data_IF_363961895479
#
_entry.id   IF_363961895479
#
_cell.length_a   1.000
_cell.length_b   1.000
_cell.length_c   1.000
_cell.angle_alpha   90.00
_cell.angle_beta   90.00
_cell.angle_gamma   90.00
#
_symmetry.space_group_name_H-M   'P 1'
#
loop_
_entity.id
_entity.type
_entity.pdbx_description
1 polymer ?
#
# COMPACT_ATOMS: atom_id res chain seq x y z
N UNK A 1 21.68 -43.56 23.97
CA UNK A 1 21.62 -42.62 23.98
C UNK A 1 20.78 -42.16 22.56
N UNK A 2 19.18 -42.22 22.72
CA UNK A 2 18.53 -42.32 21.08
C UNK A 2 17.97 -41.20 21.18
N UNK A 3 18.48 -40.34 20.06
CA UNK A 3 18.21 -38.95 19.70
C UNK A 3 16.14 -38.62 19.40
N UNK A 4 16.07 -38.43 20.27
CA UNK A 4 14.72 -38.15 20.38
C UNK A 4 14.08 -36.65 19.90
N UNK A 5 14.23 -36.69 18.78
CA UNK A 5 13.70 -35.82 17.72
C UNK A 5 12.26 -36.10 17.43
N UNK A 6 11.38 -35.87 18.56
CA UNK A 6 10.12 -35.41 18.68
C UNK A 6 9.70 -34.78 17.63
N UNK A 7 8.75 -35.58 16.92
CA UNK A 7 8.07 -35.66 15.46
C UNK A 7 6.93 -34.08 15.48
N UNK A 8 7.66 -33.20 15.26
CA UNK A 8 7.15 -31.87 14.74
C UNK A 8 6.54 -32.24 13.65
N UNK A 9 5.71 -33.04 13.69
CA UNK A 9 4.44 -33.14 12.51
C UNK A 9 4.30 -31.77 11.53
N UNK A 10 5.35 -32.10 10.14
CA UNK A 10 4.99 -31.18 9.36
C UNK A 10 3.44 -30.62 9.09
N UNK A 11 3.00 -31.54 9.19
CA UNK A 11 1.45 -31.61 8.07
C UNK A 11 0.52 -30.37 9.79
N UNK A 12 1.06 -30.97 11.08
CA UNK A 12 0.60 -29.87 12.21
C UNK A 12 0.72 -28.67 12.34
N UNK A 13 2.01 -28.14 11.54
CA UNK A 13 2.54 -27.03 11.55
C UNK A 13 1.53 -26.41 10.26
N UNK A 14 1.23 -27.41 9.16
CA UNK A 14 0.60 -27.08 7.98
C UNK A 14 -0.60 -26.72 8.37
N UNK A 15 -1.42 -27.23 8.76
CA UNK A 15 -2.80 -27.29 9.41
C UNK A 15 -2.85 -26.17 10.54
N UNK A 16 -1.84 -25.75 11.14
CA UNK A 16 -1.86 -24.16 11.89
C UNK A 16 -2.05 -23.04 11.13
N UNK A 17 -1.36 -23.04 10.28
CA UNK A 17 -0.68 -21.79 9.50
C UNK A 17 -2.12 -22.03 8.40
N UNK A 18 -2.41 -22.70 7.86
CA UNK A 18 -3.93 -22.87 7.09
C UNK A 18 -5.19 -22.13 7.87
N UNK A 19 -4.84 -22.24 9.00
CA UNK A 19 -6.41 -22.33 10.03
C UNK A 19 -6.05 -20.41 10.50
N UNK A 20 -4.97 -19.93 10.29
CA UNK A 20 -5.15 -18.55 10.88
C UNK A 20 -6.06 -17.74 10.11
N UNK A 21 -7.24 -17.17 10.38
CA UNK A 21 -8.03 -16.14 10.17
C UNK A 21 -7.36 -15.11 9.53
N UNK A 22 -6.09 -14.71 9.36
CA UNK A 22 -4.91 -13.67 8.72
C UNK A 22 -5.18 -13.91 7.37
N UNK A 23 -4.80 -15.06 7.40
CA UNK A 23 -4.69 -15.92 5.88
C UNK A 23 -5.86 -15.37 4.86
N UNK A 24 -6.57 -16.03 5.78
CA UNK A 24 -7.90 -15.38 4.43
C UNK A 24 -8.04 -14.11 4.29
N UNK A 25 -8.32 -12.91 5.50
CA UNK A 25 -8.61 -11.79 5.35
C UNK A 25 -7.35 -11.10 4.47
N UNK A 26 -5.86 -11.99 4.35
CA UNK A 26 -5.00 -11.33 3.48
C UNK A 26 -5.32 -11.67 2.07
N UNK A 27 -6.00 -12.70 1.93
CA UNK A 27 -6.19 -13.59 0.63
C UNK A 27 -7.67 -12.70 -0.40
N UNK A 28 -8.15 -11.95 0.86
CA UNK A 28 -9.23 -11.55 0.11
C UNK A 28 -9.15 -11.07 -0.97
N UNK A 29 -10.58 -11.61 -2.10
CA UNK A 29 -10.37 -11.14 -3.40
C UNK A 29 -12.15 -10.75 -3.26
N UNK A 30 -12.77 -10.10 -4.63
CA UNK A 30 -14.20 -9.67 -4.41
C UNK A 30 -14.45 -9.04 -5.67
N UNK A 31 -15.98 -8.41 -5.48
CA UNK A 31 -15.82 -7.43 -6.71
C UNK A 31 -15.48 -6.18 -6.55
N UNK A 32 -16.20 -5.23 -7.41
CA UNK A 32 -15.57 -4.15 -7.46
C UNK A 32 -16.59 -3.18 -6.22
N UNK A 33 -17.84 -4.03 -6.55
CA UNK A 33 -18.61 -3.16 -5.55
C UNK A 33 -18.69 -3.56 -3.75
N UNK A 34 -18.27 -5.20 -3.94
CA UNK A 34 -18.03 -5.26 -2.55
C UNK A 34 -16.57 -4.36 -2.17
N UNK A 35 -15.96 -4.23 -2.72
CA UNK A 35 -14.51 -2.96 -2.42
C UNK A 35 -15.14 -1.66 -2.44
N UNK A 36 -16.53 -1.03 -2.60
CA UNK A 36 -17.06 -0.11 -2.60
C UNK A 36 -17.41 0.26 -1.12
N UNK A 37 -17.94 -0.90 -0.60
CA UNK A 37 -18.96 -1.15 0.74
C UNK A 37 -17.80 -1.41 1.41
N UNK A 38 -16.72 -1.96 1.68
CA UNK A 38 -14.90 -1.56 2.17
C UNK A 38 -15.37 -0.09 2.48
N UNK A 39 -15.04 0.32 1.78
CA UNK A 39 -14.06 1.97 1.66
C UNK A 39 -15.51 3.00 2.41
N UNK A 40 -16.92 2.24 1.65
CA UNK A 40 -17.68 3.19 2.70
C UNK A 40 -17.77 3.03 4.54
N UNK A 41 -17.39 1.69 4.66
CA UNK A 41 -16.98 0.94 5.96
C UNK A 41 -16.35 1.68 6.51
N UNK A 42 -14.93 2.04 5.88
CA UNK A 42 -13.71 2.37 6.52
C UNK A 42 -13.23 2.82 5.60
N UNK A 43 -13.26 4.31 5.27
CA UNK A 43 -12.73 5.29 4.47
C UNK A 43 -11.19 5.28 4.46
N UNK A 44 -10.43 5.10 5.76
CA UNK A 44 -9.05 4.83 5.48
C UNK A 44 -8.39 3.59 4.08
N UNK A 45 -9.06 2.69 3.82
CA UNK A 45 -8.34 1.94 2.83
C UNK A 45 -7.96 2.60 1.77
N UNK A 46 -8.52 3.93 1.25
CA UNK A 46 -8.31 4.04 0.15
C UNK A 46 -7.04 5.55 0.53
N UNK A 47 -6.54 5.44 1.44
CA UNK A 47 -5.24 6.45 2.00
C UNK A 47 -4.21 6.43 0.41
N UNK A 48 -3.77 7.21 0.93
CA UNK A 48 -2.70 7.24 -0.17
C UNK A 48 -1.15 7.36 0.60
N UNK A 49 -0.03 7.20 -0.22
CA UNK A 49 0.68 6.57 0.66
C UNK A 49 1.45 7.38 1.43
N UNK A 50 1.19 8.90 1.29
CA UNK A 50 1.71 10.05 2.40
C UNK A 50 0.73 9.58 3.89
N UNK A 51 -0.40 9.41 3.77
CA UNK A 51 -1.58 9.13 4.48
C UNK A 51 -1.21 8.14 5.38
N UNK A 52 -0.75 6.92 4.39
CA UNK A 52 -0.31 5.59 4.80
C UNK A 52 0.80 5.21 6.08
N UNK A 53 1.77 6.15 5.90
CA UNK A 53 3.16 6.49 6.29
C UNK A 53 3.09 7.18 7.59
N UNK A 54 2.29 8.28 7.41
CA UNK A 54 2.01 9.24 8.42
C UNK A 54 1.40 8.46 9.60
N UNK A 55 0.08 7.82 9.39
CA UNK A 55 -0.92 7.19 10.20
C UNK A 55 -0.06 6.03 10.85
N UNK A 56 0.78 4.85 10.04
CA UNK A 56 1.91 4.35 10.39
C UNK A 56 2.88 4.41 11.53
N UNK A 57 3.44 5.40 11.91
CA UNK A 57 4.36 5.99 12.67
C UNK A 57 3.31 6.92 13.70
N UNK A 58 1.90 7.30 13.76
CA UNK A 58 1.24 7.91 14.91
C UNK A 58 0.28 7.00 15.64
N UNK A 59 0.08 6.03 15.04
CA UNK A 59 -1.01 4.91 15.47
C UNK A 59 -0.03 3.96 16.02
N UNK A 60 1.66 3.71 15.91
CA UNK A 60 1.95 3.31 17.20
C UNK A 60 2.42 3.82 18.82
N UNK A 61 2.27 5.24 18.71
CA UNK A 61 1.95 6.09 19.55
C UNK A 61 3.65 7.55 19.77
N UNK A 62 2.66 8.00 20.89
CA UNK A 62 3.75 9.29 20.64
C UNK A 62 3.66 9.43 22.24
N UNK A 63 5.02 10.25 22.62
CA UNK A 63 5.19 11.06 23.77
C UNK A 63 5.69 12.28 23.61
N UNK A 64 5.66 13.02 24.72
CA UNK A 64 5.68 14.83 24.76
C UNK A 64 6.40 14.74 25.70
N UNK A 65 7.69 15.22 25.85
CA UNK A 65 8.56 16.03 26.61
C UNK A 65 9.11 17.20 26.43
N UNK A 66 9.65 17.93 27.07
CA UNK A 66 10.25 19.32 26.59
C UNK A 66 11.93 18.94 27.04
N UNK A 67 12.38 19.16 26.16
CA UNK A 67 14.47 19.74 26.03
C UNK A 67 14.62 20.81 25.79
N UNK A 68 15.06 21.54 26.98
CA UNK A 68 15.52 23.22 26.99
C UNK A 68 15.21 24.45 26.46
N UNK A 69 13.24 23.90 26.72
CA UNK A 69 12.45 25.00 26.60
C UNK A 69 11.56 24.70 24.95
N UNK A 70 11.81 23.70 24.65
CA UNK A 70 11.03 23.03 23.13
C UNK A 70 10.41 21.87 23.47
N UNK A 71 9.23 21.93 23.09
CA UNK A 71 8.47 20.73 22.93
C UNK A 71 8.34 19.94 21.63
N UNK A 72 8.97 18.37 22.34
CA UNK A 72 9.45 17.47 21.33
C UNK A 72 8.77 16.19 21.50
N UNK A 73 7.84 15.57 20.46
CA UNK A 73 7.61 14.65 19.98
C UNK A 73 8.21 13.41 20.05
N UNK A 74 8.33 12.68 21.15
CA UNK A 74 9.25 10.97 20.19
C UNK A 74 8.04 10.30 19.82
N UNK A 75 8.57 9.65 18.67
CA UNK A 75 7.71 8.72 18.20
C UNK A 75 8.11 7.35 18.51
N UNK A 76 7.11 6.97 18.96
CA UNK A 76 7.62 5.06 19.49
C UNK A 76 7.44 4.18 18.75
N UNK A 77 7.20 4.50 17.28
CA UNK A 77 7.91 3.39 15.60
C UNK A 77 9.23 3.49 15.54
N UNK A 78 9.66 4.56 16.22
CA UNK A 78 11.66 4.63 15.65
C UNK A 78 12.04 4.03 17.15
N UNK A 79 11.53 3.40 17.88
CA UNK A 79 11.91 2.74 19.46
C UNK A 79 12.39 1.23 18.85
N UNK A 80 11.69 0.15 17.79
CA UNK A 80 11.60 -0.76 17.02
C UNK A 80 11.44 -1.82 17.98
N UNK A 81 10.05 -1.65 19.07
CA UNK A 81 9.68 -2.48 20.23
C UNK A 81 9.46 -3.94 19.84
N UNK A 82 8.82 -4.32 18.77
CA UNK A 82 8.45 -5.50 18.23
C UNK A 82 9.40 -6.20 17.37
N UNK A 83 10.62 -5.65 17.64
CA UNK A 83 11.67 -6.46 17.19
C UNK A 83 12.79 -6.40 17.89
N UNK A 84 12.75 -5.90 19.30
CA UNK A 84 13.32 -6.00 20.64
C UNK A 84 14.57 -4.99 20.33
N UNK A 85 14.14 -3.62 20.22
CA UNK A 85 15.14 -2.62 19.92
C UNK A 85 16.47 -2.46 18.83
N UNK A 86 16.51 -3.55 18.20
CA UNK A 86 17.69 -4.01 17.01
C UNK A 86 17.79 -2.58 16.15
N UNK A 87 16.77 -2.36 15.64
CA UNK A 87 17.05 -0.99 14.69
C UNK A 87 16.50 0.53 15.65
N UNK A 88 16.55 0.42 16.57
CA UNK A 88 16.02 1.64 17.42
C UNK A 88 17.17 2.77 17.44
N UNK A 89 16.57 4.07 17.14
CA UNK A 89 17.13 5.48 17.05
C UNK A 89 16.93 6.38 18.10
N UNK A 90 18.05 6.80 18.59
CA UNK A 90 17.98 7.15 20.17
C UNK A 90 18.59 9.10 19.28
N UNK A 91 18.22 9.66 19.85
CA UNK A 91 18.67 11.22 19.88
C UNK A 91 18.11 11.73 18.91
N UNK A 92 17.52 11.50 18.04
CA UNK A 92 17.28 12.17 16.37
C UNK A 92 15.87 12.27 16.92
N UNK A 93 15.20 12.78 17.97
CA UNK A 93 13.64 13.12 18.02
C UNK A 93 13.33 14.52 17.26
N UNK A 94 14.28 15.51 17.01
CA UNK A 94 13.98 16.73 16.36
C UNK A 94 14.36 16.38 14.82
N UNK A 95 15.30 15.75 14.48
CA UNK A 95 15.04 15.27 13.21
C UNK A 95 13.78 14.37 12.91
N UNK A 96 13.41 13.77 13.34
CA UNK A 96 12.42 12.40 13.24
C UNK A 96 10.82 13.52 13.34
N UNK A 97 10.76 14.35 14.34
CA UNK A 97 9.27 15.47 14.18
C UNK A 97 9.42 16.22 13.13
N UNK A 98 10.71 16.19 12.67
CA UNK A 98 10.85 17.11 10.74
C UNK A 98 10.27 16.28 10.08
N UNK A 99 10.69 15.07 9.68
CA UNK A 99 10.41 14.21 8.99
C UNK A 99 8.75 13.75 8.59
N UNK A 100 8.66 13.51 10.06
CA UNK A 100 7.26 13.37 10.60
C UNK A 100 5.97 14.47 10.01
N UNK A 101 6.59 15.63 10.02
CA UNK A 101 6.11 16.98 9.42
C UNK A 101 5.71 16.83 8.56
N UNK A 102 6.94 16.71 7.82
CA UNK A 102 6.56 16.11 6.34
C UNK A 102 5.58 15.83 5.89
N UNK A 103 5.66 14.34 5.92
CA UNK A 103 4.65 13.35 6.12
C UNK A 103 3.33 13.72 6.46
N UNK A 104 3.27 14.94 7.44
CA UNK A 104 1.91 14.82 7.38
C UNK A 104 1.39 16.05 6.62
N UNK A 105 2.33 16.62 6.22
CA UNK A 105 1.86 18.13 5.29
C UNK A 105 1.42 17.08 4.27
N UNK A 106 2.41 16.46 3.70
CA UNK A 106 1.76 15.67 2.66
C UNK A 106 0.66 14.53 2.25
N UNK A 107 0.23 13.98 3.52
CA UNK A 107 -0.73 13.03 3.76
C UNK A 107 -2.31 14.37 4.10
N UNK A 108 -1.74 15.51 4.32
CA UNK A 108 -2.48 16.72 3.95
C UNK A 108 -3.07 17.14 2.58
N UNK A 109 -2.08 16.74 1.74
CA UNK A 109 -2.23 17.66 0.56
C UNK A 109 -1.58 19.08 0.58
N UNK A 110 -0.23 19.64 1.32
CA UNK A 110 -0.04 20.78 1.49
C UNK A 110 1.51 20.90 0.24
N UNK A 111 1.02 20.14 -0.82
CA UNK A 111 2.62 20.46 -1.83
C UNK A 111 3.38 19.47 -1.70
N UNK A 112 3.58 19.00 0.00
CA UNK A 112 4.62 18.29 -0.18
C UNK A 112 5.43 16.89 -0.74
N UNK A 113 3.60 16.18 -1.08
CA UNK A 113 3.68 15.12 -1.80
C UNK A 113 3.77 14.86 -3.05
N UNK A 114 4.59 16.24 -3.64
CA UNK A 114 5.54 16.02 -5.02
C UNK A 114 6.60 16.53 -4.79
N UNK A 115 6.93 16.08 -3.69
CA UNK A 115 8.78 16.81 -3.33
C UNK A 115 9.27 15.28 -3.18
N UNK A 116 10.76 15.48 -3.18
CA UNK A 116 11.95 14.15 -2.88
C UNK A 116 12.21 14.72 -1.63
N UNK A 117 12.09 13.58 -0.81
CA UNK A 117 12.73 14.15 0.81
C UNK A 117 14.27 13.30 0.66
N UNK A 118 15.11 14.39 0.75
CA UNK A 118 16.46 14.38 1.20
C UNK A 118 16.79 14.22 2.78
N UNK A 119 17.17 12.65 3.03
CA UNK A 119 18.02 12.43 4.22
C UNK A 119 19.33 12.90 4.00
N UNK A 120 19.88 14.23 5.09
CA UNK A 120 21.65 14.43 4.68
C UNK A 120 21.70 14.25 5.61
N UNK A 121 23.53 14.09 6.47
CA UNK A 121 24.05 13.72 7.96
C UNK A 121 25.24 13.30 7.39
N UNK A 122 26.12 13.45 8.36
CA UNK A 122 27.20 12.47 8.88
C UNK A 122 27.09 11.11 8.47
N UNK A 123 28.73 10.33 8.29
CA UNK A 123 28.46 9.19 8.57
C UNK A 123 27.79 8.70 9.87
N UNK A 124 27.06 7.76 10.13
CA UNK A 124 26.52 6.69 11.25
C UNK A 124 24.99 7.62 11.58
N UNK A 125 24.85 8.68 11.29
CA UNK A 125 23.39 9.33 11.76
C UNK A 125 22.32 8.76 11.79
N UNK A 126 22.04 7.02 11.61
CA UNK A 126 21.11 6.14 11.69
C UNK A 126 20.39 6.90 10.09
N UNK A 127 20.46 7.16 9.22
CA UNK A 127 20.00 7.58 7.95
C UNK A 127 19.18 6.51 7.30
N UNK A 128 19.99 5.28 7.15
CA UNK A 128 19.57 4.24 6.56
C UNK A 128 19.12 3.36 7.14
N UNK A 129 18.77 3.33 8.88
CA UNK A 129 18.24 2.79 9.40
C UNK A 129 16.91 3.69 9.47
N UNK A 130 16.67 4.75 9.32
CA UNK A 130 15.16 4.87 9.86
C UNK A 130 14.76 4.79 8.47
N UNK A 131 15.17 4.90 6.82
CA UNK A 131 14.48 4.06 5.87
C UNK A 131 13.87 2.85 6.13
N UNK A 132 15.25 1.60 6.32
CA UNK A 132 14.94 0.72 6.51
C UNK A 132 13.51 0.18 7.36
N UNK A 133 13.56 0.72 8.57
CA UNK A 133 12.49 1.24 9.80
C UNK A 133 10.90 1.20 8.95
N UNK A 134 10.86 2.33 8.31
CA UNK A 134 10.09 2.78 7.57
C UNK A 134 9.24 1.44 6.28
N UNK A 135 10.36 0.98 5.66
CA UNK A 135 10.06 -0.20 4.22
C UNK A 135 9.80 -1.12 5.39
N UNK A 136 10.38 -1.99 6.63
CA UNK A 136 9.75 -2.66 7.22
C UNK A 136 7.96 -2.73 8.05
N UNK A 137 8.50 -1.54 8.29
CA UNK A 137 7.09 -1.07 8.93
C UNK A 137 5.94 -0.82 8.30
N UNK A 138 6.14 -0.70 6.93
CA UNK A 138 4.41 -0.17 5.85
C UNK A 138 4.78 -1.34 5.65
N UNK A 139 5.13 -2.42 5.33
CA UNK A 139 5.40 -4.01 4.89
C UNK A 139 4.73 -4.68 6.02
N UNK A 140 5.31 -4.46 7.33
CA UNK A 140 4.17 -4.82 8.31
C UNK A 140 2.76 -4.72 8.71
N UNK A 141 3.00 -3.11 8.26
CA UNK A 141 1.62 -2.32 9.17
C UNK A 141 0.32 -2.61 7.17
N UNK A 142 1.03 -3.05 6.43
CA UNK A 142 0.48 -3.63 4.96
C UNK A 142 -0.48 -5.00 5.58
N UNK A 143 -0.09 -5.71 6.41
CA UNK A 143 -0.97 -7.04 6.87
C UNK A 143 -1.71 -6.62 7.79
N UNK A 144 -1.94 -5.88 8.27
CA UNK A 144 -2.96 -5.47 9.36
C UNK A 144 -4.39 -5.32 8.65
N UNK A 145 -5.33 -5.22 9.59
CA UNK A 145 -6.78 -4.16 9.21
C UNK A 145 -6.67 -2.91 9.08
N UNK A 146 -5.66 -1.85 9.82
CA UNK A 146 -5.64 -0.76 9.83
C UNK A 146 -5.01 -0.42 8.45
N UNK A 147 -4.28 -1.11 8.22
CA UNK A 147 -2.79 -0.72 7.39
C UNK A 147 -3.67 -1.62 6.01
N UNK A 148 -4.89 -2.09 5.60
CA UNK A 148 -5.48 -2.47 4.23
C UNK A 148 -5.13 -1.60 3.37
N UNK A 149 -4.92 -2.15 2.35
CA UNK A 149 -5.06 -1.83 1.13
C UNK A 149 -4.97 -2.53 0.01
N UNK A 150 -6.18 -2.28 -1.30
CA UNK A 150 -6.30 -3.52 -2.37
C UNK A 150 -5.86 -2.48 -3.52
N UNK A 151 -6.00 -3.65 -4.49
CA UNK A 151 -5.43 -3.64 -6.40
C UNK A 151 -6.68 -4.49 -7.04
N UNK A 152 -6.90 -3.72 -8.38
CA UNK A 152 -7.24 -4.85 -8.69
C UNK A 152 -6.76 -5.84 -9.88
N UNK A 153 -7.90 -6.64 -10.31
CA UNK A 153 -6.64 -7.49 -12.25
C UNK A 153 -7.75 -7.82 -12.66
N UNK A 154 -7.71 -7.45 -13.86
CA UNK A 154 -8.83 -7.51 -15.07
C UNK A 154 -8.77 -9.36 -15.39
N UNK A 155 -10.06 -10.49 -15.06
CA UNK A 155 -10.26 -11.30 -15.53
C UNK A 155 -11.13 -11.83 -16.58
N UNK A 156 -11.03 -12.57 -17.08
CA UNK A 156 -11.74 -13.69 -18.58
C UNK A 156 -12.31 -14.69 -18.32
N UNK A 157 -12.89 -14.99 -17.14
CA UNK A 157 -12.82 -16.57 -16.79
C UNK A 157 -13.13 -17.99 -17.85
N UNK A 158 -14.16 -17.16 -19.23
CA UNK A 158 -14.74 -17.51 -20.28
C UNK A 158 -13.54 -17.95 -21.22
N UNK A 159 -12.66 -16.68 -21.35
CA UNK A 159 -11.65 -16.82 -22.46
C UNK A 159 -12.08 -16.18 -23.51
N UNK A 160 -13.62 -15.77 -23.85
CA UNK A 160 -14.04 -14.46 -25.11
C UNK A 160 -13.32 -13.73 -25.46
N UNK A 161 -12.65 -13.10 -24.78
CA UNK A 161 -12.04 -11.85 -24.78
C UNK A 161 -10.09 -11.33 -25.28
N UNK A 162 -9.84 -12.65 -25.68
CA UNK A 162 -8.69 -12.80 -26.05
C UNK A 162 -7.92 -11.70 -27.02
N UNK A 163 -8.47 -11.10 -28.02
CA UNK A 163 -8.59 -10.02 -28.76
C UNK A 163 -8.14 -8.67 -27.44
N UNK A 164 -8.68 -8.57 -26.45
CA UNK A 164 -8.72 -7.68 -25.64
C UNK A 164 -7.26 -7.69 -23.94
N UNK A 165 -7.26 -9.64 -23.91
CA UNK A 165 -6.27 -9.72 -22.68
C UNK A 165 -5.02 -10.35 -23.38
N UNK A 166 -5.27 -10.84 -24.59
CA UNK A 166 -4.05 -11.78 -25.16
C UNK A 166 -4.44 -12.88 -25.16
N UNK A 167 -3.88 -13.98 -26.43
CA UNK A 167 -3.80 -15.35 -26.27
C UNK A 167 -3.80 -16.12 -25.41
N UNK A 168 -4.83 -16.79 -24.75
CA UNK A 168 -4.68 -17.66 -23.72
C UNK A 168 -4.65 -17.22 -21.85
N UNK A 169 -5.07 -15.87 -22.21
CA UNK A 169 -4.86 -14.88 -20.91
C UNK A 169 -6.16 -14.91 -20.28
N UNK A 170 -6.20 -14.85 -19.13
CA UNK A 170 -7.57 -15.22 -18.38
C UNK A 170 -7.44 -14.26 -16.91
N UNK A 171 -6.34 -13.98 -16.61
CA UNK A 171 -6.21 -12.87 -15.37
C UNK A 171 -5.07 -11.95 -15.99
N UNK A 172 -5.45 -10.98 -16.25
CA UNK A 172 -4.56 -10.09 -15.82
C UNK A 172 -4.23 -8.81 -14.58
N UNK A 173 -3.05 -8.97 -14.06
CA UNK A 173 -3.22 -8.48 -12.75
C UNK A 173 -2.92 -6.55 -13.47
N UNK A 174 -3.48 -5.58 -12.59
CA UNK A 174 -2.77 -4.33 -12.66
C UNK A 174 -1.47 -3.98 -12.51
N UNK A 175 -0.88 -3.73 -13.44
CA UNK A 175 0.56 -3.45 -13.70
C UNK A 175 1.28 -3.07 -12.27
N UNK A 176 0.33 -1.56 -12.27
CA UNK A 176 1.15 -0.25 -11.79
C UNK A 176 0.01 -0.64 -10.26
N UNK A 177 -0.56 -1.60 -9.56
CA UNK A 177 -0.96 -2.30 -8.66
C UNK A 177 -2.06 -1.16 -8.15
N UNK A 178 -3.03 -0.19 -9.12
CA UNK A 178 -3.78 0.78 -8.97
C UNK A 178 -4.63 0.66 -7.65
N UNK A 179 -4.93 1.36 -7.36
CA UNK A 179 -6.21 1.82 -6.50
C UNK A 179 -7.31 1.56 -7.12
N UNK A 180 -8.67 0.66 -7.00
CA UNK A 180 -9.65 0.13 -7.63
C UNK A 180 -10.52 1.12 -7.55
N UNK A 181 -10.61 2.13 -7.35
CA UNK A 181 -11.22 3.57 -7.57
C UNK A 181 -10.92 4.44 -8.26
N UNK A 182 -9.75 4.42 -9.06
CA UNK A 182 -9.26 4.89 -10.56
C UNK A 182 -10.14 4.27 -11.61
N UNK A 183 -10.75 2.90 -11.35
CA UNK A 183 -11.83 2.50 -12.51
C UNK A 183 -12.88 3.33 -12.58
N UNK A 184 -13.12 4.34 -11.47
CA UNK A 184 -14.65 5.04 -11.61
C UNK A 184 -14.24 6.14 -12.98
N UNK A 185 -15.29 6.21 -13.56
CA UNK A 185 -14.96 7.00 -15.08
C UNK A 185 -15.45 8.61 -13.99
N UNK A 186 -14.70 9.40 -15.27
CA UNK A 186 -14.24 11.00 -14.40
C UNK A 186 -15.18 11.94 -14.57
N UNK A 187 -16.38 11.59 -14.87
CA UNK A 187 -17.63 12.29 -14.59
C UNK A 187 -18.22 11.47 -13.36
N UNK A 188 -18.20 10.47 -13.07
CA UNK A 188 -18.92 9.67 -11.89
C UNK A 188 -18.45 10.07 -10.49
N UNK A 189 -16.66 10.76 -10.68
CA UNK A 189 -16.30 10.75 -9.32
C UNK A 189 -16.49 11.66 -8.92
N UNK A 190 -17.09 13.22 -8.83
CA UNK A 190 -17.21 13.94 -8.12
C UNK A 190 -18.75 13.49 -7.01
N UNK A 191 -19.27 12.90 -7.83
CA UNK A 191 -20.80 12.28 -6.93
C UNK A 191 -20.23 11.02 -5.75
N UNK A 192 -19.40 10.23 -6.62
CA UNK A 192 -19.20 8.76 -5.69
C UNK A 192 -18.35 9.34 -4.47
N UNK A 193 -17.37 10.16 -4.04
CA UNK A 193 -16.65 10.67 -3.78
C UNK A 193 -17.69 11.70 -2.84
N UNK A 194 -18.35 12.15 -3.49
CA UNK A 194 -19.52 13.12 -2.28
C UNK A 194 -20.67 12.06 -1.26
N UNK A 195 -20.68 10.63 -2.12
CA UNK A 195 -21.45 9.68 -0.91
C UNK A 195 -20.68 8.81 0.07
N UNK A 196 -19.06 8.45 -0.90
CA UNK A 196 -18.16 8.00 0.29
C UNK A 196 -18.17 8.87 1.62
N UNK A 197 -17.42 10.32 1.33
CA UNK A 197 -17.51 11.37 2.37
C UNK A 197 -18.55 11.42 3.35
N UNK A 198 -20.19 11.49 2.96
CA UNK A 198 -21.55 11.50 3.34
C UNK A 198 -21.17 11.18 5.03
N UNK A 199 -21.25 12.33 5.78
CA UNK A 199 -20.89 11.75 7.13
C UNK A 199 -19.73 10.87 7.65
N UNK A 200 -18.75 10.69 6.72
CA UNK A 200 -17.43 10.22 7.43
C UNK A 200 -16.56 11.36 8.47
N UNK A 201 -16.22 10.79 9.22
CA UNK A 201 -15.41 11.49 10.64
C UNK A 201 -13.88 11.43 10.69
N UNK A 202 -13.41 10.91 9.61
CA UNK A 202 -12.27 10.59 9.10
C UNK A 202 -11.59 11.90 9.07
N UNK A 203 -9.96 11.80 9.06
CA UNK A 203 -9.31 13.12 8.94
C UNK A 203 -8.84 12.98 7.26
N UNK A 204 -8.91 11.95 6.40
CA UNK A 204 -8.68 11.97 5.33
C UNK A 204 -10.37 11.96 4.65
N UNK A 205 -10.84 12.39 3.36
CA UNK A 205 -11.38 12.65 2.82
C UNK A 205 -11.30 11.58 1.22
N UNK A 206 -12.28 10.75 1.43
CA UNK A 206 -11.76 10.45 -0.11
C UNK A 206 -11.56 10.45 -1.31
N UNK A 207 -10.83 10.81 -2.03
CA UNK A 207 -10.28 11.50 -3.04
C UNK A 207 -10.36 10.63 -4.62
N UNK A 208 -10.54 10.57 -5.60
CA UNK A 208 -10.07 9.61 -6.79
C UNK A 208 -9.06 10.83 -7.35
N UNK A 209 -7.64 10.35 -7.51
CA UNK A 209 -6.98 11.10 -8.61
C UNK A 209 -6.29 10.50 -9.29
N UNK A 210 -6.05 10.89 -10.42
CA UNK A 210 -4.96 9.71 -11.41
C UNK A 210 -5.96 9.11 -12.42
N UNK A 211 -5.32 8.75 -12.49
CA UNK A 211 -5.88 7.67 -13.76
C UNK A 211 -5.28 6.45 -14.67
N UNK A 212 -6.10 5.13 -15.07
CA UNK A 212 -5.72 3.79 -15.47
C UNK A 212 -4.15 3.99 -16.03
N UNK A 213 -3.42 3.29 -15.70
CA UNK A 213 -1.93 3.18 -16.15
C UNK A 213 -2.27 2.40 -17.82
N UNK A 214 -1.86 2.65 -18.84
CA UNK A 214 -1.88 2.11 -20.36
C UNK A 214 -2.40 1.08 -20.40
N UNK A 215 -2.10 0.08 -19.74
CA UNK A 215 -3.04 -1.17 -19.95
C UNK A 215 -3.99 -1.71 -19.74
N UNK A 216 -3.92 -1.17 -18.03
CA UNK A 216 -5.61 -0.92 -17.87
C UNK A 216 -6.32 -0.24 -18.66
N UNK A 217 -6.29 0.82 -18.97
CA UNK A 217 -6.71 1.69 -19.52
C UNK A 217 -7.19 1.35 -21.28
N UNK A 218 -6.66 0.28 -21.74
CA UNK A 218 -6.47 0.01 -22.86
C UNK A 218 -7.74 -1.29 -22.60
N UNK A 219 -7.06 -2.37 -21.69
CA UNK A 219 -8.79 -3.15 -21.53
C UNK A 219 -10.34 -2.66 -21.06
N UNK A 220 -10.38 -1.22 -19.76
CA UNK A 220 -11.26 -0.84 -19.89
C UNK A 220 -12.05 -0.22 -21.23
N UNK A 221 -11.43 0.12 -22.19
CA UNK A 221 -11.99 1.07 -22.86
C UNK A 221 -12.51 -0.41 -24.10
N UNK A 222 -11.67 -1.18 -24.34
CA UNK A 222 -12.09 -2.11 -25.42
C UNK A 222 -13.54 -3.04 -24.83
N UNK A 223 -13.33 -3.41 -23.25
CA UNK A 223 -14.85 -4.04 -23.02
C UNK A 223 -15.99 -2.74 -23.24
N UNK A 224 -15.61 -1.56 -22.76
CA UNK A 224 -16.58 -1.16 -22.59
C UNK A 224 -17.05 -0.70 -24.15
N UNK A 225 -16.13 -0.58 -25.17
CA UNK A 225 -16.34 -0.64 -26.54
C UNK A 225 -17.36 -1.90 -27.32
N UNK A 226 -16.67 -2.97 -26.34
CA UNK A 226 -17.35 -4.29 -26.47
C UNK A 226 -18.98 -4.45 -26.49
N UNK A 227 -19.20 -3.48 -25.30
CA UNK A 227 -20.27 -3.53 -23.76
C UNK A 227 -21.23 -2.55 -24.27
N UNK A 228 -21.14 -1.86 -25.52
CA UNK A 228 -21.67 -0.46 -26.02
C UNK A 228 -21.79 0.95 -24.76
N UNK A 229 -20.94 0.67 -24.13
CA UNK A 229 -20.83 1.88 -22.76
C UNK A 229 -21.79 1.09 -21.80
N UNK A 230 -21.84 -0.66 -21.54
CA UNK A 230 -22.74 -0.82 -20.13
C UNK A 230 -21.32 -1.49 -19.22
N UNK A 231 -21.22 -0.02 -18.06
CA UNK A 231 -20.22 -0.50 -17.19
C UNK A 231 -20.59 -1.34 -16.71
N UNK A 232 -21.43 -1.81 -15.78
CA UNK A 232 -21.56 -2.86 -14.89
C UNK A 232 -20.91 -4.22 -15.56
N UNK A 233 -21.08 -5.00 -16.92
CA UNK A 233 -20.61 -6.03 -17.54
C UNK A 233 -19.18 -5.23 -17.53
N UNK A 234 -18.57 -4.57 -17.49
CA UNK A 234 -17.28 -3.88 -17.68
C UNK A 234 -16.85 -4.23 -15.84
N UNK A 235 -17.57 -3.80 -15.48
CA UNK A 235 -17.20 -3.89 -13.71
C UNK A 235 -16.90 -5.66 -13.29
N UNK A 236 -17.78 -6.40 -14.05
CA UNK A 236 -18.05 -8.13 -13.85
C UNK A 236 -16.56 -8.59 -14.44
N UNK A 237 -15.64 -8.32 -15.30
CA UNK A 237 -14.39 -8.09 -15.39
C UNK A 237 -13.08 -7.80 -14.66
N UNK A 238 -13.67 -6.71 -13.73
CA UNK A 238 -13.07 -6.55 -12.50
C UNK A 238 -12.99 -7.36 -11.11
N UNK A 239 -11.86 -8.27 -10.75
CA UNK A 239 -11.91 -9.06 -9.31
C UNK A 239 -10.98 -7.55 -9.11
N UNK A 240 -11.41 -7.27 -7.75
CA UNK A 240 -10.76 -6.85 -6.50
C UNK A 240 -10.17 -7.56 -5.55
N UNK A 241 -8.66 -7.34 -5.01
CA UNK A 241 -8.00 -8.15 -4.05
C UNK A 241 -7.08 -7.23 -3.24
N UNK A 242 -6.93 -8.03 -1.85
CA UNK A 242 -6.28 -7.49 -0.77
C UNK A 242 -4.80 -7.58 -1.05
N UNK A 243 -4.04 -6.59 -1.36
CA UNK A 243 -2.40 -6.44 -1.67
C UNK A 243 -2.28 -5.76 0.00
N UNK A 244 -0.86 -6.61 -0.15
CA UNK A 244 0.38 -6.72 1.21
C UNK A 244 1.39 -6.01 0.29
N UNK A 245 2.01 -4.82 0.97
CA UNK A 245 3.50 -4.33 0.24
C UNK A 245 5.05 -5.35 0.75
N UNK A 246 5.56 -5.51 0.17
CA UNK A 246 6.67 -6.17 0.16
C UNK A 246 7.91 -5.37 -0.44
N UNK A 247 8.86 -5.33 0.29
CA UNK A 247 9.79 -4.86 -0.29
C UNK A 247 10.97 -5.81 -0.84
N UNK A 248 10.67 -7.55 -0.88
CA UNK A 248 11.41 -8.32 -1.31
C UNK A 248 11.04 -8.34 -2.76
N UNK A 249 9.66 -8.25 -3.03
CA UNK A 249 8.76 -8.92 -4.12
C UNK A 249 8.25 -7.51 -5.24
N UNK A 250 9.05 -6.30 -4.96
CA UNK A 250 8.96 -4.98 -5.05
C UNK A 250 7.39 -4.62 -5.03
N UNK A 251 6.60 -4.91 -4.02
CA UNK A 251 5.18 -4.82 -4.47
C UNK A 251 4.91 -3.57 -3.54
N UNK A 252 4.84 -2.72 -4.49
CA UNK A 252 4.54 -0.91 -3.69
C UNK A 252 5.67 -0.39 -2.69
N UNK A 253 7.16 -1.17 -2.87
CA UNK A 253 8.02 -0.42 -1.90
C UNK A 253 9.26 -0.84 -3.48
N UNK A 254 9.82 0.01 -3.57
CA UNK A 254 11.04 -0.11 -4.36
C UNK A 254 12.57 0.19 -3.52
N UNK A 255 13.58 0.05 -4.05
CA UNK A 255 14.72 0.76 -3.63
C UNK A 255 15.54 0.21 -4.72
N UNK A 256 16.10 1.91 -4.81
CA UNK A 256 17.03 2.12 -6.02
C UNK A 256 18.13 2.18 -5.46
N UNK A 257 19.61 1.61 -6.24
CA UNK A 257 20.59 2.08 -5.33
C UNK A 257 21.11 2.89 -6.74
N UNK A 258 21.84 4.26 -6.21
CA UNK A 258 23.01 4.78 -6.80
C UNK A 258 23.82 4.10 -7.61
N UNK A 259 23.49 3.64 -8.89
CA UNK A 259 25.01 3.22 -9.84
C UNK A 259 25.12 4.25 -10.69
N UNK A 260 26.43 3.78 -11.39
CA UNK A 260 27.26 4.84 -12.69
C UNK A 260 26.16 5.00 -13.59
N UNK A 261 25.54 6.06 -14.39
CA UNK A 261 24.86 6.16 -15.52
C UNK A 261 25.10 5.13 -16.68
N UNK A 262 26.67 5.05 -17.03
CA UNK A 262 26.49 3.88 -17.90
C UNK A 262 26.17 2.56 -17.71
N UNK A 263 25.90 2.16 -16.34
CA UNK A 263 25.25 0.62 -16.12
C UNK A 263 24.16 0.47 -15.20
N UNK A 264 23.00 1.86 -15.58
CA UNK A 264 22.04 1.79 -15.15
C UNK A 264 20.96 1.06 -15.86
N UNK A 265 20.47 0.20 -15.57
CA UNK A 265 18.99 -0.41 -16.45
C UNK A 265 17.87 0.52 -16.27
N UNK A 266 17.11 1.17 -16.80
CA UNK A 266 16.47 2.01 -16.65
C UNK A 266 14.79 0.65 -16.33
N UNK A 267 14.98 -0.16 -16.90
CA UNK A 267 13.89 -0.98 -16.42
C UNK A 267 13.77 -1.52 -15.05
N UNK A 268 15.33 -1.34 -14.16
CA UNK A 268 15.07 -1.36 -12.38
C UNK A 268 13.72 -0.22 -12.05
N UNK A 269 13.79 0.97 -12.50
CA UNK A 269 12.63 2.36 -12.54
C UNK A 269 11.58 2.05 -12.44
N UNK A 270 11.42 0.91 -13.72
CA UNK A 270 9.67 0.58 -13.73
C UNK A 270 8.81 -0.62 -13.20
N UNK A 271 10.10 -1.36 -12.81
CA UNK A 271 9.48 -2.28 -12.30
C UNK A 271 9.15 -3.90 -13.26
N UNK A 272 9.18 -3.29 -15.00
CA UNK A 272 8.71 -3.99 -15.85
C UNK A 272 10.26 -4.93 -16.25
#
# INVERSE_FOLDING_TARGET
MSNDWGSTNFQTILKDWQNTKEYRDLNWAGSFNDYISLVKKNPKISRNAFQRLYDLIVEKGTEEYVDVKKHVIHYKFFDDEDNGGRDAVFGLDIPLMKLVNVLRAAAQGYGAEKRVILLHGPVGSAKSTVCRMIKKGVEAYSKTEQGALYTFEWVDEAGDHEEIFGKGVRVYPSPMHEDPLMLVPEDMRAKLCEELNRGSRDDYRVQIQGELCPPSRYIFKKLLEKYNGNLEKVFGHVRVKRMVLSEADRIGIGTFQPKDEKNQDSTELTGV
#
